data_IF_504539140444
#
_entry.id   IF_504539140444
#
_cell.length_a   1.000
_cell.length_b   1.000
_cell.length_c   1.000
_cell.angle_alpha   90.00
_cell.angle_beta   90.00
_cell.angle_gamma   90.00
#
_symmetry.space_group_name_H-M   'P 1'
#
loop_
_entity.id
_entity.type
_entity.pdbx_description
1 polymer ?
#
# COMPACT_ATOMS: atom_id res chain seq x y z
N UNK A 1 -27.92 -7.94 18.74
CA UNK A 1 -27.78 -7.13 17.41
C UNK A 1 -27.49 -7.73 16.07
N UNK A 2 -28.61 -7.99 15.55
CA UNK A 2 -28.59 -7.89 14.14
C UNK A 2 -27.92 -7.67 13.27
N UNK A 3 -27.06 -8.81 13.07
CA UNK A 3 -25.72 -7.88 11.94
C UNK A 3 -25.79 -7.63 10.74
N UNK A 4 -26.30 -5.92 10.65
CA UNK A 4 -26.28 -5.11 9.56
C UNK A 4 -25.42 -5.65 8.53
N UNK A 5 -25.28 -5.49 7.21
CA UNK A 5 -24.90 -6.62 6.35
C UNK A 5 -24.91 -5.19 5.04
N UNK A 6 -25.70 -4.58 4.92
CA UNK A 6 -25.38 -3.46 3.94
C UNK A 6 -25.43 -2.06 4.49
N UNK A 7 -24.43 -0.94 3.22
CA UNK A 7 -24.29 0.19 3.87
C UNK A 7 -25.27 1.05 4.40
N UNK A 8 -26.18 1.01 3.55
CA UNK A 8 -27.47 2.01 3.82
C UNK A 8 -28.27 1.89 5.11
N UNK A 9 -28.36 0.60 5.49
CA UNK A 9 -28.63 0.18 6.33
C UNK A 9 -27.97 0.55 8.11
N UNK A 10 -26.73 0.30 7.82
CA UNK A 10 -25.69 1.02 8.70
C UNK A 10 -25.61 2.67 8.68
N UNK A 11 -25.52 3.44 7.39
CA UNK A 11 -26.00 4.61 7.59
C UNK A 11 -27.66 5.37 8.15
N UNK A 12 -28.51 4.31 7.66
CA UNK A 12 -29.99 4.90 8.02
C UNK A 12 -29.83 4.48 10.11
N UNK A 13 -29.20 3.44 10.27
CA UNK A 13 -29.53 3.10 11.97
C UNK A 13 -28.40 4.57 12.48
N UNK A 14 -27.25 4.93 11.65
CA UNK A 14 -26.42 6.11 12.83
C UNK A 14 -26.92 7.17 12.76
N UNK A 15 -28.26 7.66 11.37
CA UNK A 15 -28.42 8.70 11.53
C UNK A 15 -29.76 8.88 12.22
N UNK A 16 -30.90 7.41 12.40
CA UNK A 16 -31.60 7.77 13.54
C UNK A 16 -31.19 7.74 14.86
N UNK A 17 -30.00 7.58 15.15
CA UNK A 17 -29.48 7.34 16.85
C UNK A 17 -28.90 8.83 16.60
N UNK A 18 -28.55 9.50 15.93
CA UNK A 18 -27.09 10.95 15.71
C UNK A 18 -27.22 11.29 17.27
N UNK A 19 -28.21 11.46 18.06
CA UNK A 19 -27.95 11.90 19.64
C UNK A 19 -27.95 10.76 20.47
N UNK A 20 -27.68 9.94 20.33
CA UNK A 20 -26.84 8.85 21.35
C UNK A 20 -25.87 8.14 20.42
N UNK A 21 -25.47 8.35 19.60
CA UNK A 21 -23.90 8.30 19.27
C UNK A 21 -22.77 8.89 19.77
N UNK A 22 -21.94 7.96 20.58
CA UNK A 22 -20.94 8.46 21.15
C UNK A 22 -19.39 8.66 20.32
N UNK A 23 -18.21 9.13 20.50
CA UNK A 23 -16.64 8.85 19.81
C UNK A 23 -16.63 7.78 19.59
N UNK A 24 -16.56 6.50 19.92
CA UNK A 24 -16.68 5.11 20.14
C UNK A 24 -17.73 4.44 18.90
N UNK A 25 -19.24 4.63 19.20
CA UNK A 25 -19.69 4.33 17.85
C UNK A 25 -19.62 4.79 16.20
N UNK A 26 -18.99 6.46 16.54
CA UNK A 26 -18.84 7.11 15.39
C UNK A 26 -17.28 6.25 14.85
N UNK A 27 -16.21 6.30 15.53
CA UNK A 27 -15.60 5.67 15.17
C UNK A 27 -15.70 4.19 14.59
N UNK A 28 -16.22 3.62 15.57
CA UNK A 28 -16.70 1.77 15.01
C UNK A 28 -17.53 1.88 13.52
N UNK A 29 -18.74 2.51 13.54
CA UNK A 29 -19.41 2.57 12.44
C UNK A 29 -18.53 2.78 10.91
N UNK A 30 -17.62 3.83 10.79
CA UNK A 30 -16.65 4.07 9.63
C UNK A 30 -15.69 3.08 9.77
N UNK A 31 -15.35 2.09 10.85
CA UNK A 31 -13.95 0.88 10.54
C UNK A 31 -15.16 -0.22 9.94
N UNK A 32 -16.72 -0.13 10.18
CA UNK A 32 -17.37 -1.12 9.53
C UNK A 32 -17.93 -0.78 8.30
N UNK A 33 -18.20 0.23 7.80
CA UNK A 33 -18.44 0.34 6.28
C UNK A 33 -18.16 -0.36 5.27
N UNK A 34 -16.96 -0.20 5.11
CA UNK A 34 -15.46 -0.83 3.96
C UNK A 34 -16.33 -2.55 4.10
N UNK A 35 -16.69 -3.05 4.83
CA UNK A 35 -17.44 -4.53 5.06
C UNK A 35 -18.43 -4.59 4.46
N UNK A 36 -18.98 -3.59 4.70
CA UNK A 36 -20.77 -3.44 4.35
C UNK A 36 -20.96 -3.95 2.78
N UNK A 37 -22.04 -4.66 2.52
CA UNK A 37 -22.73 -4.62 0.90
C UNK A 37 -22.47 -3.69 0.00
N UNK A 38 -22.63 -3.75 -0.73
CA UNK A 38 -23.26 -2.09 -1.81
C UNK A 38 -22.44 -0.67 -1.44
N UNK A 39 -21.10 -1.15 -0.50
CA UNK A 39 -20.41 0.62 -0.27
C UNK A 39 -20.29 1.27 -1.56
N UNK A 40 -20.76 2.39 -0.98
CA UNK A 40 -20.90 3.69 -2.59
C UNK A 40 -20.39 4.90 -1.38
N UNK A 41 -19.28 5.62 -2.29
CA UNK A 41 -19.01 7.03 -1.80
C UNK A 41 -19.59 7.81 -2.32
N UNK A 42 -20.98 7.70 -3.01
CA UNK A 42 -21.58 8.31 -3.67
C UNK A 42 -22.90 8.88 -3.16
N UNK A 43 -23.22 7.74 -1.91
CA UNK A 43 -24.11 8.04 -1.52
C UNK A 43 -24.56 9.03 -0.78
N UNK A 44 -26.07 9.60 -0.61
CA UNK A 44 -26.34 10.69 -0.33
C UNK A 44 -26.43 10.54 1.35
N UNK A 45 -26.79 9.11 1.54
CA UNK A 45 -26.76 8.96 3.61
C UNK A 45 -25.30 8.92 4.22
N UNK A 46 -24.37 8.93 3.35
CA UNK A 46 -22.38 9.43 3.62
C UNK A 46 -22.58 10.40 3.93
N UNK A 47 -23.19 11.08 2.96
CA UNK A 47 -22.76 12.64 3.31
C UNK A 47 -23.11 13.55 3.98
N UNK A 48 -25.15 12.95 4.53
CA UNK A 48 -25.30 13.69 5.57
C UNK A 48 -24.86 13.00 6.64
N UNK A 49 -24.37 11.57 6.82
CA UNK A 49 -23.82 10.92 8.29
C UNK A 49 -22.66 11.80 8.19
N UNK A 50 -21.62 12.02 7.29
CA UNK A 50 -20.32 12.68 7.56
C UNK A 50 -20.69 14.23 8.10
N UNK A 51 -21.19 14.71 7.36
CA UNK A 51 -21.65 16.39 7.60
C UNK A 51 -22.10 16.81 9.15
N UNK A 52 -22.79 15.23 9.46
CA UNK A 52 -23.50 15.65 11.38
C UNK A 52 -21.79 14.69 11.79
N UNK A 53 -21.09 13.99 11.28
CA UNK A 53 -19.74 13.85 12.39
C UNK A 53 -19.01 14.83 12.51
N UNK A 54 -18.68 16.06 10.82
CA UNK A 54 -17.94 16.76 11.51
C UNK A 54 -18.77 18.31 12.13
N UNK A 55 -20.28 18.28 12.24
CA UNK A 55 -20.66 19.04 13.20
C UNK A 55 -20.27 18.66 15.16
N UNK A 56 -19.69 18.13 14.97
CA UNK A 56 -19.71 17.33 16.06
C UNK A 56 -17.54 16.63 16.65
N UNK A 57 -16.96 17.59 15.48
CA UNK A 57 -15.62 17.40 15.69
C UNK A 57 -14.97 17.79 17.25
N UNK A 58 -15.85 18.62 17.99
CA UNK A 58 -15.53 18.77 19.23
C UNK A 58 -15.73 17.49 20.45
N UNK A 59 -15.83 16.88 19.81
CA UNK A 59 -16.11 15.62 21.02
C UNK A 59 -15.27 14.36 20.51
N UNK A 60 -14.31 14.80 19.99
CA UNK A 60 -12.67 13.95 19.59
C UNK A 60 -11.88 14.92 19.86
N UNK A 61 -12.14 15.80 20.44
CA UNK A 61 -10.79 16.15 21.05
C UNK A 61 -9.07 15.87 20.73
N UNK A 62 -8.70 15.42 21.80
CA UNK A 62 -6.91 14.79 21.19
C UNK A 62 -7.51 13.35 20.62
N UNK A 63 -8.01 13.16 20.27
CA UNK A 63 -8.03 11.91 19.40
C UNK A 63 -9.21 12.45 17.88
N UNK A 64 -8.90 13.62 16.98
CA UNK A 64 -9.17 14.15 16.12
C UNK A 64 -8.08 13.15 15.01
N UNK A 65 -7.24 12.43 14.85
CA UNK A 65 -6.15 12.34 14.20
C UNK A 65 -6.93 10.59 13.77
N UNK A 66 -8.01 9.79 14.98
CA UNK A 66 -8.53 8.61 14.59
C UNK A 66 -10.00 8.79 13.59
N UNK A 67 -10.10 9.91 13.61
CA UNK A 67 -11.61 9.83 12.80
C UNK A 67 -10.57 10.37 10.99
N UNK A 68 -9.88 11.09 11.34
CA UNK A 68 -8.64 11.63 10.30
C UNK A 68 -8.76 10.27 9.59
N UNK A 69 -8.08 9.47 10.35
CA UNK A 69 -7.84 8.06 9.80
C UNK A 69 -8.83 7.42 9.28
N UNK A 70 -9.48 6.90 10.03
CA UNK A 70 -10.84 6.19 9.45
C UNK A 70 -11.29 6.87 8.17
N UNK A 71 -11.99 8.20 8.08
CA UNK A 71 -12.23 8.77 6.74
C UNK A 71 -11.23 8.55 5.95
N UNK A 72 -10.06 8.33 5.92
CA UNK A 72 -9.12 8.17 4.89
C UNK A 72 -8.95 6.45 4.96
N UNK A 73 -9.62 5.59 5.46
CA UNK A 73 -9.38 4.42 5.22
C UNK A 73 -10.62 3.77 4.53
N UNK A 74 -11.91 5.17 4.49
CA UNK A 74 -13.10 5.02 3.95
C UNK A 74 -13.06 5.45 2.81
N UNK A 75 -11.85 6.12 2.42
CA UNK A 75 -11.85 7.06 1.62
C UNK A 75 -12.53 8.00 0.87
N UNK A 76 -12.90 9.36 2.12
CA UNK A 76 -14.02 10.41 1.72
C UNK A 76 -13.90 11.12 1.97
N UNK A 77 -12.81 11.90 0.76
CA UNK A 77 -11.90 12.91 0.98
C UNK A 77 -12.55 14.12 1.64
N UNK A 78 -13.97 14.58 1.27
CA UNK A 78 -14.79 15.74 1.59
C UNK A 78 -14.73 15.83 2.86
N UNK A 79 -15.06 15.00 3.74
CA UNK A 79 -14.68 15.04 4.70
C UNK A 79 -13.47 15.61 5.64
N UNK A 80 -12.27 15.14 4.94
CA UNK A 80 -10.46 15.15 5.60
C UNK A 80 -10.49 16.76 5.26
N UNK A 81 -10.88 17.30 3.76
CA UNK A 81 -10.82 18.83 3.82
C UNK A 81 -11.59 19.61 4.72
N UNK A 82 -12.96 18.88 5.01
CA UNK A 82 -13.57 19.87 5.68
C UNK A 82 -12.52 20.06 7.39
N UNK A 83 -12.96 18.59 7.79
CA UNK A 83 -11.92 18.62 9.48
C UNK A 83 -10.54 19.91 9.29
N UNK A 84 -9.94 19.71 8.03
CA UNK A 84 -8.39 20.91 7.76
C UNK A 84 -9.70 22.07 8.00
N UNK A 85 -10.06 22.47 7.59
CA UNK A 85 -10.25 23.40 7.60
C UNK A 85 -11.11 24.46 8.66
N UNK A 86 -12.26 23.44 9.70
CA UNK A 86 -13.16 23.66 10.40
C UNK A 86 -11.98 23.63 11.94
N UNK A 87 -10.88 22.67 11.59
CA UNK A 87 -10.41 22.42 13.36
C UNK A 87 -8.72 21.83 13.00
N UNK A 88 -8.59 21.05 12.23
CA UNK A 88 -6.92 20.81 12.33
C UNK A 88 -5.72 22.17 11.86
N UNK A 89 -6.27 22.54 11.01
CA UNK A 89 -5.41 23.66 10.78
C UNK A 89 -4.90 24.59 11.94
N UNK A 90 -5.88 24.73 13.23
CA UNK A 90 -5.97 25.74 14.10
C UNK A 90 -5.26 24.59 15.53
N UNK A 91 -5.27 23.48 15.52
CA UNK A 91 -4.33 22.75 16.49
C UNK A 91 -3.45 21.63 16.58
N UNK A 92 -2.76 21.80 15.18
CA UNK A 92 -2.20 20.69 14.81
C UNK A 92 -0.49 21.12 15.81
N UNK A 93 -0.11 22.21 15.95
CA UNK A 93 0.68 22.17 16.93
C UNK A 93 0.37 21.58 18.51
N UNK A 94 -0.61 21.33 18.53
CA UNK A 94 -0.78 20.82 20.16
C UNK A 94 -0.83 18.83 19.75
N UNK A 95 -1.23 18.27 18.81
CA UNK A 95 -0.79 17.43 18.60
C UNK A 95 0.65 16.44 18.78
N UNK A 96 0.47 14.94 19.16
CA UNK A 96 1.70 14.61 19.63
C UNK A 96 2.07 14.33 18.43
N UNK A 97 3.46 13.56 18.32
CA UNK A 97 4.26 13.22 17.15
C UNK A 97 3.63 11.89 16.09
N UNK A 98 3.34 10.88 16.98
CA UNK A 98 2.33 9.91 16.63
C UNK A 98 0.99 10.36 15.77
N UNK A 99 0.37 11.70 16.46
CA UNK A 99 -0.92 11.85 15.94
C UNK A 99 -0.73 12.52 14.56
N UNK A 100 0.40 13.46 14.50
CA UNK A 100 1.06 14.58 13.24
C UNK A 100 1.42 13.16 12.47
N UNK A 101 1.82 12.25 12.27
CA UNK A 101 2.65 10.54 11.52
C UNK A 101 1.29 10.44 10.86
N UNK A 102 0.57 9.74 11.91
CA UNK A 102 -0.73 9.35 11.43
C UNK A 102 -1.94 10.71 10.42
N UNK A 103 -1.88 11.68 10.70
CA UNK A 103 -2.67 12.53 10.11
C UNK A 103 -2.29 12.34 8.58
N UNK A 104 -0.39 13.35 8.86
CA UNK A 104 -0.15 12.79 7.25
C UNK A 104 -0.49 11.78 6.22
N UNK A 105 -0.26 10.47 6.70
CA UNK A 105 -0.28 9.28 6.48
C UNK A 105 -1.80 9.19 5.79
N UNK A 106 -2.75 9.86 6.80
CA UNK A 106 -4.68 9.75 5.79
C UNK A 106 -4.61 10.67 4.82
N UNK A 107 -4.02 12.19 5.13
CA UNK A 107 -4.02 13.06 4.08
C UNK A 107 -3.33 12.43 2.52
N UNK A 108 -2.05 11.97 2.96
CA UNK A 108 -1.41 11.50 1.78
C UNK A 108 -2.07 10.11 1.07
N UNK A 109 -2.60 9.28 2.00
CA UNK A 109 -2.98 7.95 1.45
C UNK A 109 -4.28 8.86 0.65
N UNK A 110 -5.52 9.61 1.25
CA UNK A 110 -6.55 9.85 0.02
C UNK A 110 -6.48 10.74 -1.03
N UNK A 111 -4.77 11.19 -1.16
CA UNK A 111 -4.26 12.08 -2.21
C UNK A 111 -4.52 13.57 -2.13
N UNK A 112 -4.94 13.68 -1.15
CA UNK A 112 -4.77 14.98 -0.48
C UNK A 112 -3.83 15.80 -0.37
N UNK A 113 -3.05 16.64 -1.17
CA UNK A 113 -1.88 17.45 -0.60
C UNK A 113 -2.12 19.31 -0.36
N UNK A 114 -2.35 19.30 0.72
CA UNK A 114 -2.54 20.50 1.59
C UNK A 114 -0.65 20.90 1.95
N UNK A 115 -0.27 22.02 1.11
CA UNK A 115 1.33 22.53 1.44
C UNK A 115 1.45 22.58 3.32
N UNK A 116 0.60 23.47 3.19
CA UNK A 116 0.46 24.35 4.68
C UNK A 116 0.57 23.05 5.85
N UNK A 117 -0.38 22.03 5.73
CA UNK A 117 -0.44 21.15 6.62
C UNK A 117 0.80 20.33 6.25
N UNK A 118 1.60 19.94 5.54
CA UNK A 118 2.93 19.18 5.52
C UNK A 118 4.31 20.05 5.92
N UNK A 119 3.82 20.88 5.42
CA UNK A 119 5.63 21.72 6.17
C UNK A 119 5.07 22.45 7.32
N UNK A 120 3.43 22.23 8.25
CA UNK A 120 3.30 22.52 10.08
C UNK A 120 3.85 21.04 9.87
N UNK A 121 3.13 20.30 9.65
CA UNK A 121 3.81 18.55 10.37
C UNK A 121 5.26 18.64 10.20
N UNK A 122 5.90 18.68 9.69
CA UNK A 122 7.49 18.77 9.51
C UNK A 122 7.98 19.48 10.21
N UNK A 123 7.76 20.51 10.55
CA UNK A 123 8.16 21.73 11.44
C UNK A 123 8.23 21.11 12.98
N UNK A 124 6.78 20.72 13.16
CA UNK A 124 6.41 20.05 14.32
C UNK A 124 7.29 18.98 14.96
N UNK A 125 7.43 17.97 13.80
CA UNK A 125 8.02 16.48 13.99
C UNK A 125 9.40 16.97 14.56
N UNK A 126 10.17 17.75 13.71
CA UNK A 126 11.80 17.86 13.59
C UNK A 126 12.32 18.89 14.86
N UNK A 127 11.51 19.93 15.20
CA UNK A 127 11.83 20.56 16.23
C UNK A 127 11.50 20.56 17.54
N UNK A 128 10.64 19.48 17.97
CA UNK A 128 10.42 18.83 19.03
C UNK A 128 11.70 17.76 19.56
N UNK A 129 11.44 17.53 20.80
CA UNK A 129 12.20 16.74 21.46
C UNK A 129 12.10 15.14 21.17
N UNK A 130 10.79 14.96 21.25
CA UNK A 130 10.57 13.74 21.42
C UNK A 130 10.48 13.37 19.95
N UNK A 131 11.20 12.08 20.48
CA UNK A 131 11.37 11.38 18.72
C UNK A 131 10.15 10.54 18.73
N UNK A 132 9.63 10.24 17.47
CA UNK A 132 8.59 9.12 17.01
C UNK A 132 9.53 7.75 17.51
N UNK A 133 8.40 6.79 17.27
CA UNK A 133 9.09 5.76 17.06
C UNK A 133 9.17 5.06 15.71
N UNK A 134 9.65 4.07 15.10
CA UNK A 134 9.71 3.38 14.00
C UNK A 134 8.15 3.85 13.12
N UNK A 135 7.44 3.41 13.42
CA UNK A 135 5.65 2.60 12.68
C UNK A 135 5.51 4.70 12.80
N UNK A 136 6.19 5.58 13.62
CA UNK A 136 5.88 7.16 13.33
C UNK A 136 6.55 7.72 12.18
N UNK A 137 7.86 7.37 12.18
CA UNK A 137 9.34 7.50 10.70
C UNK A 137 8.84 6.84 9.82
N UNK A 138 8.24 5.85 10.09
CA UNK A 138 7.90 5.43 8.30
C UNK A 138 6.73 5.75 7.65
N UNK A 139 5.64 6.28 8.59
CA UNK A 139 4.45 6.82 8.18
C UNK A 139 4.78 7.58 7.82
N UNK A 140 5.80 8.98 8.31
CA UNK A 140 5.60 10.30 8.13
C UNK A 140 6.32 10.04 6.49
N UNK A 141 7.52 9.01 6.27
CA UNK A 141 8.62 9.28 5.16
C UNK A 141 7.70 8.18 3.84
N UNK A 142 7.13 7.58 4.54
CA UNK A 142 5.66 7.08 3.57
C UNK A 142 4.59 8.37 2.89
N UNK A 143 4.45 9.01 3.67
CA UNK A 143 3.91 10.37 3.12
C UNK A 143 4.09 11.30 2.09
N UNK A 144 5.46 11.47 2.72
CA UNK A 144 6.27 12.63 2.04
C UNK A 144 7.04 11.94 0.55
N UNK A 145 6.99 10.22 0.62
CA UNK A 145 7.26 9.76 -0.80
C UNK A 145 6.08 9.85 -1.55
N UNK A 146 4.53 9.40 -1.22
CA UNK A 146 3.73 10.16 -1.48
C UNK A 146 3.37 10.88 -2.19
N UNK A 147 3.29 11.99 -1.48
CA UNK A 147 2.99 13.71 -2.31
C UNK A 147 3.79 14.01 -2.35
N UNK A 148 5.38 13.03 -2.84
CA UNK A 148 6.54 13.64 -3.50
C UNK A 148 7.50 14.84 -2.85
N UNK A 149 7.18 14.87 -1.98
CA UNK A 149 7.86 15.85 -0.84
C UNK A 149 9.38 15.81 -0.57
N UNK A 150 9.83 16.24 -1.23
CA UNK A 150 11.79 15.97 -1.46
C UNK A 150 12.54 17.40 -0.85
N UNK A 151 12.22 17.18 0.92
CA UNK A 151 13.15 18.20 1.41
C UNK A 151 14.46 17.37 1.89
N UNK A 152 15.64 17.81 1.40
CA UNK A 152 16.86 17.19 1.72
C UNK A 152 17.14 16.77 3.27
N UNK A 153 17.09 17.73 4.62
CA UNK A 153 17.73 17.66 5.64
C UNK A 153 16.33 16.59 6.43
N UNK A 154 15.05 16.53 6.06
CA UNK A 154 14.22 16.24 6.19
C UNK A 154 13.99 14.69 6.28
N UNK A 155 14.59 14.32 5.15
CA UNK A 155 14.82 12.59 4.71
C UNK A 155 16.08 11.84 5.14
N UNK A 156 17.00 12.85 5.10
CA UNK A 156 18.11 12.95 5.74
C UNK A 156 17.95 12.55 7.36
N UNK A 157 17.73 13.23 7.84
CA UNK A 157 17.20 12.93 9.62
C UNK A 157 16.42 11.61 9.33
N UNK A 158 15.67 11.66 8.68
CA UNK A 158 14.41 10.42 9.18
C UNK A 158 15.49 8.87 8.64
N UNK A 159 16.33 8.79 7.66
CA UNK A 159 16.41 8.17 6.93
C UNK A 159 17.94 7.74 7.66
N UNK A 160 18.93 8.38 8.47
CA UNK A 160 19.41 8.30 9.55
C UNK A 160 19.20 7.92 10.91
N UNK A 161 17.81 8.22 10.99
CA UNK A 161 17.02 7.65 12.39
C UNK A 161 17.56 6.07 11.92
N UNK A 162 16.14 5.68 10.80
CA UNK A 162 15.93 4.48 10.36
C UNK A 162 17.29 3.32 10.40
N UNK A 163 18.12 3.78 9.72
CA UNK A 163 19.75 2.88 9.33
C UNK A 163 20.31 3.04 10.94
N UNK A 164 20.37 3.96 12.02
CA UNK A 164 20.86 3.48 13.14
C UNK A 164 20.06 3.01 13.95
N UNK A 165 18.58 2.92 13.75
CA UNK A 165 18.12 1.86 14.54
C UNK A 165 18.23 0.63 14.01
N UNK A 166 18.07 0.33 13.01
CA UNK A 166 18.29 -1.04 12.32
C UNK A 166 19.71 -1.36 12.58
N UNK A 167 20.93 -0.84 12.49
CA UNK A 167 22.34 -1.08 12.89
C UNK A 167 22.37 -1.33 14.70
N UNK A 168 21.53 -0.97 15.44
CA UNK A 168 21.39 -1.12 16.57
C UNK A 168 20.96 -2.68 16.95
N UNK A 169 19.54 -2.93 15.90
CA UNK A 169 19.08 -4.12 16.39
C UNK A 169 19.53 -5.18 15.37
N UNK A 170 20.57 -4.84 14.45
CA UNK A 170 21.42 -6.04 13.78
C UNK A 170 22.47 -6.33 14.85
N UNK A 171 23.21 -5.60 15.60
CA UNK A 171 24.45 -5.27 16.44
C UNK A 171 23.63 -6.22 17.79
N UNK A 172 22.28 -6.01 18.73
CA UNK A 172 21.94 -6.44 19.59
C UNK A 172 21.73 -7.92 19.51
N UNK A 173 20.98 -8.39 17.82
CA UNK A 173 21.08 -9.98 17.56
C UNK A 173 21.69 -10.88 17.42
N UNK A 174 23.23 -9.90 16.73
CA UNK A 174 24.09 -10.95 16.10
C UNK A 174 25.25 -11.37 17.73
N UNK A 175 25.02 -10.70 18.63
CA UNK A 175 25.86 -10.73 20.01
C UNK A 175 24.50 -10.36 20.84
N UNK A 176 24.29 -11.70 21.26
CA UNK A 176 23.14 -12.05 22.49
C UNK A 176 23.70 -11.18 24.34
N UNK A 177 25.14 -11.64 24.31
CA UNK A 177 25.67 -10.95 25.65
C UNK A 177 25.69 -9.69 25.51
N UNK A 178 26.13 -8.91 24.72
CA UNK A 178 25.90 -7.50 24.31
C UNK A 178 24.74 -6.82 25.55
N UNK A 179 25.03 -5.62 26.06
CA UNK A 179 24.43 -5.61 26.64
C UNK A 179 23.50 -4.36 25.74
N UNK A 180 21.82 -4.27 25.55
CA UNK A 180 21.31 -3.96 24.58
C UNK A 180 21.13 -2.45 24.88
N UNK A 181 21.69 -1.60 23.95
CA UNK A 181 21.56 0.06 23.45
C UNK A 181 20.45 0.82 24.41
N UNK A 182 20.21 2.32 24.04
CA UNK A 182 18.92 3.20 24.24
C UNK A 182 18.09 2.40 23.29
N UNK A 183 18.25 2.35 21.72
CA UNK A 183 17.35 2.37 20.61
C UNK A 183 16.94 0.83 20.63
N UNK A 184 17.76 -0.28 20.65
CA UNK A 184 17.63 -1.59 20.65
C UNK A 184 16.35 -1.90 21.90
N UNK A 185 16.29 -1.47 22.93
CA UNK A 185 15.79 -1.30 23.95
C UNK A 185 14.07 -0.89 23.87
N UNK A 186 13.84 -0.14 22.74
CA UNK A 186 12.60 0.28 22.31
C UNK A 186 11.80 -0.90 21.68
N UNK A 187 12.58 -1.78 21.58
CA UNK A 187 11.86 -2.65 20.33
C UNK A 187 12.14 -4.27 20.94
N UNK A 188 13.20 -4.80 21.68
CA UNK A 188 13.81 -6.13 22.23
C UNK A 188 13.71 -5.71 23.54
N UNK A 189 13.52 -6.99 23.97
CA UNK A 189 13.40 -7.63 25.37
C UNK A 189 14.38 -7.93 25.47
N UNK A 190 15.00 -8.38 26.76
CA UNK A 190 16.53 -8.93 27.64
C UNK A 190 16.76 -9.78 26.67
N UNK A 191 15.92 -10.93 26.15
CA UNK A 191 16.10 -12.05 25.82
C UNK A 191 15.47 -11.95 24.33
N UNK A 192 16.54 -10.89 23.49
CA UNK A 192 16.25 -10.60 22.38
C UNK A 192 14.51 -10.68 21.78
N UNK A 193 13.41 -10.45 22.17
CA UNK A 193 12.22 -10.65 21.68
C UNK A 193 12.11 -9.48 21.31
N UNK A 194 11.55 -9.50 19.72
CA UNK A 194 10.56 -8.09 19.60
C UNK A 194 9.01 -8.13 20.28
N UNK A 195 8.88 -6.91 20.43
CA UNK A 195 7.78 -6.49 21.32
C UNK A 195 6.71 -6.34 20.21
N UNK A 196 7.20 -5.62 19.29
CA UNK A 196 6.35 -4.88 18.51
C UNK A 196 6.88 -5.22 16.79
N UNK A 197 5.99 -5.87 15.67
CA UNK A 197 6.46 -5.86 14.20
C UNK A 197 7.13 -4.86 13.87
N UNK A 198 8.51 -4.79 13.92
CA UNK A 198 8.85 -3.64 13.15
C UNK A 198 9.27 -4.07 11.68
N UNK A 199 8.94 -5.55 10.87
CA UNK A 199 9.11 -5.75 9.63
C UNK A 199 8.46 -4.88 8.59
N UNK A 200 7.18 -4.58 9.23
CA UNK A 200 6.49 -3.72 8.31
C UNK A 200 6.52 -2.25 8.19
N UNK A 201 7.26 -1.65 9.18
CA UNK A 201 7.69 -0.58 9.28
C UNK A 201 8.68 -0.07 8.20
N UNK A 202 9.77 -1.07 8.58
CA UNK A 202 11.19 -0.77 7.92
C UNK A 202 10.96 -1.65 6.35
N UNK A 203 10.16 -2.06 5.80
CA UNK A 203 9.56 -2.73 4.48
C UNK A 203 9.37 -1.10 3.80
N UNK A 204 7.89 -0.70 4.32
CA UNK A 204 7.31 0.48 3.96
C UNK A 204 8.62 1.84 3.95
N UNK A 205 9.46 2.12 4.82
CA UNK A 205 10.19 3.09 4.74
C UNK A 205 11.54 2.55 3.99
N UNK A 206 11.88 1.36 3.25
CA UNK A 206 12.59 1.28 2.51
C UNK A 206 12.10 1.53 0.91
N UNK A 207 11.23 1.02 0.68
CA UNK A 207 10.32 1.73 -0.63
C UNK A 207 10.11 3.43 -0.86
N UNK A 208 9.71 3.76 0.60
CA UNK A 208 9.78 5.51 0.55
C UNK A 208 10.78 6.25 0.54
N UNK A 209 12.04 5.99 0.56
CA UNK A 209 13.86 6.16 0.48
C UNK A 209 13.77 5.82 -1.03
N UNK A 210 14.13 4.99 -1.42
CA UNK A 210 13.62 4.71 -3.09
C UNK A 210 12.76 5.43 -3.87
N UNK A 211 11.90 6.23 -3.74
CA UNK A 211 10.62 6.74 -4.25
C UNK A 211 11.77 8.50 -4.13
N UNK A 212 12.11 8.89 -2.96
CA UNK A 212 12.52 10.14 -2.59
C UNK A 212 13.65 10.13 -2.80
N UNK A 213 14.80 9.09 -2.57
CA UNK A 213 16.14 9.07 -2.90
C UNK A 213 16.54 8.09 -4.10
N UNK A 214 15.82 8.02 -5.24
CA UNK A 214 16.44 7.43 -5.80
C UNK A 214 17.73 6.78 -6.43
N UNK A 215 18.84 8.17 -6.21
CA UNK A 215 20.33 8.03 -6.58
C UNK A 215 20.98 7.87 -5.41
N UNK A 216 20.38 7.31 -4.24
CA UNK A 216 21.16 7.23 -3.07
C UNK A 216 21.12 5.49 -2.97
N UNK A 217 21.98 5.20 -3.96
CA UNK A 217 21.40 3.22 -3.91
C UNK A 217 22.11 2.86 -3.13
N UNK A 218 23.25 3.48 -2.59
CA UNK A 218 24.16 2.56 -1.55
C UNK A 218 23.36 2.56 0.20
N UNK A 219 22.74 3.85 0.79
CA UNK A 219 21.86 3.67 1.60
C UNK A 219 20.59 3.11 1.58
N UNK A 220 19.87 3.17 0.35
CA UNK A 220 19.09 2.22 0.37
C UNK A 220 19.14 0.62 0.17
N UNK A 221 20.21 0.48 -0.55
CA UNK A 221 20.65 -1.13 -0.39
C UNK A 221 20.94 -1.67 0.89
N UNK A 222 21.70 -0.88 1.55
CA UNK A 222 22.00 -0.99 2.92
C UNK A 222 21.10 -1.48 3.64
N UNK A 223 19.69 -0.57 4.14
CA UNK A 223 18.83 -0.65 4.10
C UNK A 223 17.74 -1.72 4.31
N UNK A 224 18.00 -1.97 3.05
CA UNK A 224 17.59 -3.70 2.83
C UNK A 224 18.13 -4.32 3.20
N UNK A 225 19.14 -4.60 3.44
CA UNK A 225 20.83 -5.77 3.85
C UNK A 225 20.26 -5.74 5.43
N UNK A 226 20.38 -4.71 5.88
CA UNK A 226 20.09 -4.60 7.33
C UNK A 226 18.56 -5.66 8.05
N UNK A 227 17.53 -4.59 7.15
CA UNK A 227 16.47 -5.01 7.30
C UNK A 227 16.32 -6.86 7.22
N UNK A 228 16.60 -7.27 6.34
CA UNK A 228 16.33 -8.83 5.75
C UNK A 228 17.37 -9.42 6.71
N UNK A 229 18.52 -8.93 7.42
CA UNK A 229 19.60 -9.37 8.54
C UNK A 229 18.79 -9.64 10.03
N UNK A 230 18.18 -8.26 10.59
CA UNK A 230 18.00 -8.21 11.51
C UNK A 230 16.31 -9.48 11.54
N UNK A 231 15.49 -9.07 10.45
CA UNK A 231 14.16 -10.04 9.87
C UNK A 231 14.75 -11.82 10.26
N UNK A 232 16.36 -12.16 9.50
CA UNK A 232 15.96 -13.32 9.51
C UNK A 232 16.95 -13.56 11.10
N UNK A 233 17.36 -12.79 11.62
CA UNK A 233 18.11 -12.84 12.69
C UNK A 233 16.81 -13.28 14.20
N UNK A 234 16.05 -12.57 13.96
CA UNK A 234 15.09 -11.81 14.81
C UNK A 234 13.88 -13.06 14.79
N UNK A 235 14.25 -13.85 13.10
CA UNK A 235 13.14 -14.70 13.05
C UNK A 235 11.39 -14.13 12.67
N UNK A 236 11.75 -12.86 12.30
CA UNK A 236 10.43 -12.25 11.87
C UNK A 236 10.12 -12.55 10.52
N UNK A 237 8.66 -12.19 10.60
CA UNK A 237 7.92 -12.75 9.48
C UNK A 237 8.02 -11.45 8.59
N UNK A 238 8.31 -11.37 7.29
CA UNK A 238 8.13 -10.76 6.32
C UNK A 238 6.93 -10.96 5.29
N UNK A 239 5.63 -9.82 5.71
CA UNK A 239 4.47 -10.50 5.16
C UNK A 239 4.58 -9.90 3.57
N UNK A 240 3.53 -10.37 3.05
CA UNK A 240 3.43 -10.70 1.32
C UNK A 240 3.77 -8.79 0.85
N UNK A 241 2.61 -7.63 1.69
CA UNK A 241 3.10 -6.49 1.45
C UNK A 241 4.49 -6.19 1.66
N UNK A 242 5.00 -6.83 2.85
CA UNK A 242 6.37 -6.37 2.80
C UNK A 242 7.27 -6.43 2.06
N UNK A 243 7.22 -7.87 1.56
CA UNK A 243 8.21 -8.19 0.40
C UNK A 243 7.78 -7.53 -1.31
N UNK A 244 6.60 -7.16 -0.94
CA UNK A 244 6.12 -6.51 -2.38
C UNK A 244 6.98 -5.12 -2.53
N UNK A 245 6.87 -4.43 -1.26
CA UNK A 245 7.72 -3.42 -0.94
C UNK A 245 9.27 -3.28 -1.01
N UNK A 246 10.11 -4.06 -0.56
CA UNK A 246 11.55 -4.88 -0.89
C UNK A 246 11.39 -4.91 -2.58
N UNK A 247 10.65 -5.43 -2.97
CA UNK A 247 10.57 -5.37 -4.62
C UNK A 247 10.54 -4.43 -5.29
N UNK A 248 9.87 -3.80 -5.41
CA UNK A 248 9.75 -2.66 -5.63
C UNK A 248 10.61 -1.45 -5.20
N UNK A 249 11.39 -1.71 -4.35
CA UNK A 249 12.50 -1.07 -3.40
C UNK A 249 13.69 -0.92 -4.47
N UNK A 250 13.83 -2.22 -4.09
CA UNK A 250 15.24 -3.11 -5.35
C UNK A 250 15.01 -2.26 -6.95
N UNK A 251 13.59 -2.30 -7.34
CA UNK A 251 13.49 -2.21 -8.83
C UNK A 251 13.35 -0.38 -9.21
N UNK A 252 13.16 0.14 -8.21
CA UNK A 252 13.01 1.71 -8.34
C UNK A 252 14.66 1.78 -8.39
N UNK A 253 15.36 1.92 -7.55
CA UNK A 253 16.60 2.17 -7.64
C UNK A 253 17.55 1.17 -8.37
N UNK A 254 17.10 0.60 -9.53
CA UNK A 254 17.94 -0.44 -10.39
C UNK A 254 19.09 -1.65 -9.31
N UNK A 255 18.93 -1.69 -8.04
CA UNK A 255 19.62 -2.87 -7.24
C UNK A 255 19.80 -4.21 -7.77
N UNK A 256 20.38 -4.42 -8.24
CA UNK A 256 20.64 -6.27 -8.78
C UNK A 256 21.65 -6.83 -8.02
N UNK A 257 22.39 -6.71 -7.16
CA UNK A 257 23.00 -7.09 -6.14
C UNK A 257 22.34 -9.05 -6.13
N UNK A 258 23.52 -9.68 -6.22
CA UNK A 258 23.04 -10.92 -6.50
C UNK A 258 22.73 -11.95 -5.10
N UNK A 259 23.51 -11.57 -4.06
CA UNK A 259 23.17 -12.17 -2.62
C UNK A 259 21.38 -11.44 -2.13
N UNK A 260 21.03 -10.21 -2.27
CA UNK A 260 20.26 -9.55 -1.94
C UNK A 260 18.67 -10.08 -2.83
N UNK A 261 19.30 -10.01 -4.26
CA UNK A 261 18.25 -10.52 -4.88
C UNK A 261 17.77 -11.95 -4.62
N UNK A 262 18.82 -13.27 -4.38
CA UNK A 262 18.77 -14.42 -3.75
C UNK A 262 17.52 -14.38 -2.60
N UNK A 263 18.09 -13.55 -1.38
CA UNK A 263 17.73 -13.72 -0.72
C UNK A 263 15.85 -13.40 -0.46
N UNK A 264 15.86 -11.96 -1.61
CA UNK A 264 14.60 -11.75 -1.57
C UNK A 264 13.35 -13.19 -2.04
N UNK A 265 14.14 -13.56 -3.13
CA UNK A 265 13.38 -14.95 -4.12
C UNK A 265 13.22 -15.83 -2.68
N UNK A 266 14.02 -16.21 -1.87
CA UNK A 266 13.76 -17.16 -0.48
C UNK A 266 12.88 -16.33 0.42
N UNK A 267 12.79 -15.34 0.66
CA UNK A 267 11.69 -14.60 1.08
C UNK A 267 9.81 -14.90 0.54
N UNK A 268 10.71 -14.80 -0.64
CA UNK A 268 8.97 -14.86 -1.50
C UNK A 268 8.63 -15.99 -1.80
N UNK A 269 9.20 -17.62 -1.12
CA UNK A 269 9.24 -18.57 -1.64
C UNK A 269 7.52 -19.47 -1.32
N UNK A 270 6.82 -18.15 -0.67
CA UNK A 270 5.52 -18.81 0.74
C UNK A 270 4.61 -17.88 -0.05
N UNK A 271 4.58 -17.08 -0.53
CA UNK A 271 3.93 -15.82 -1.02
C UNK A 271 2.20 -16.30 -1.33
N UNK A 272 2.43 -17.74 -2.01
CA UNK A 272 0.81 -18.11 -2.22
C UNK A 272 0.27 -18.37 -1.21
N UNK A 273 0.82 -18.81 -0.11
CA UNK A 273 0.45 -19.49 1.55
C UNK A 273 -0.04 -18.24 2.09
N UNK A 274 0.19 -16.90 1.26
CA UNK A 274 -0.04 -15.74 2.51
C UNK A 274 -1.59 -15.24 2.07
N UNK A 275 -2.71 -15.42 2.93
CA UNK A 275 -4.06 -15.13 2.15
C UNK A 275 -4.06 -13.25 1.77
N UNK A 276 -3.42 -12.38 1.68
CA UNK A 276 -3.15 -11.24 2.06
C UNK A 276 -2.72 -10.96 0.78
N UNK A 277 -1.88 -12.41 0.12
CA UNK A 277 -1.12 -11.44 -1.55
C UNK A 277 -2.33 -11.64 -2.27
N UNK A 278 -2.14 -10.52 -2.99
CA UNK A 278 -3.40 -10.33 -4.16
C UNK A 278 -2.83 -9.35 -5.33
N UNK A 279 -3.72 -9.13 -6.31
CA UNK A 279 -3.36 -8.91 -7.79
C UNK A 279 -1.94 -7.68 -7.48
N UNK A 280 -2.76 -7.23 -7.18
CA UNK A 280 -2.01 -5.75 -7.19
C UNK A 280 -0.21 -6.11 -6.52
N UNK A 281 -0.14 -6.89 -5.05
CA UNK A 281 1.31 -6.93 -4.73
C UNK A 281 1.92 -7.70 -6.05
N UNK A 282 1.06 -9.18 -6.68
CA UNK A 282 1.19 -9.48 -7.64
C UNK A 282 1.79 -9.05 -8.75
N UNK A 283 1.20 -8.06 -9.70
CA UNK A 283 2.12 -6.93 -10.79
C UNK A 283 2.77 -6.18 -10.06
N UNK A 284 3.29 -5.84 -9.07
CA UNK A 284 4.17 -4.78 -8.88
C UNK A 284 5.21 -5.81 -8.70
N UNK A 285 5.17 -6.90 -7.97
CA UNK A 285 6.48 -7.66 -7.90
C UNK A 285 7.10 -8.35 -9.16
N UNK A 286 5.38 -8.58 -10.23
CA UNK A 286 5.95 -9.10 -11.38
C UNK A 286 6.80 -8.04 -12.33
N UNK A 287 6.43 -6.87 -11.72
CA UNK A 287 6.90 -5.31 -12.97
C UNK A 287 8.14 -5.00 -12.28
N UNK A 288 8.79 -6.08 -11.19
CA UNK A 288 10.00 -5.81 -10.30
C UNK A 288 11.25 -6.13 -10.85
N UNK A 289 10.64 -7.61 -11.26
CA UNK A 289 11.51 -8.87 -11.33
C UNK A 289 11.35 -8.72 -12.66
N UNK A 290 10.93 -8.08 -13.57
CA UNK A 290 10.57 -8.01 -14.94
C UNK A 290 11.72 -6.97 -15.45
N UNK A 291 11.56 -5.85 -14.70
CA UNK A 291 12.76 -4.73 -14.57
C UNK A 291 14.38 -4.94 -14.50
N UNK A 292 13.89 -5.74 -13.30
CA UNK A 292 15.54 -6.39 -12.74
C UNK A 292 16.25 -7.54 -13.22
N UNK A 293 15.54 -8.32 -14.55
CA UNK A 293 15.28 -9.34 -15.61
C UNK A 293 15.84 -10.52 -14.31
N UNK A 294 15.31 -10.58 -13.32
CA UNK A 294 15.33 -11.86 -12.41
C UNK A 294 14.41 -12.69 -12.96
N UNK A 295 14.82 -13.97 -13.25
CA UNK A 295 14.04 -15.46 -13.81
C UNK A 295 14.30 -16.69 -12.84
N UNK A 296 14.24 -16.34 -11.25
CA UNK A 296 13.89 -17.23 -10.12
C UNK A 296 12.82 -18.27 -10.33
N UNK A 297 13.01 -19.32 -10.45
CA UNK A 297 12.07 -20.46 -10.48
C UNK A 297 11.15 -20.28 -9.24
N UNK A 298 11.67 -19.91 -8.05
CA UNK A 298 10.35 -19.41 -6.36
C UNK A 298 9.88 -18.68 -6.67
N UNK A 299 10.25 -17.92 -7.54
CA UNK A 299 9.10 -16.10 -7.39
C UNK A 299 8.05 -16.21 -8.90
N UNK A 300 8.90 -17.23 -9.77
CA UNK A 300 7.59 -16.96 -10.58
C UNK A 300 6.78 -18.41 -10.74
N UNK A 301 7.50 -19.36 -9.77
CA UNK A 301 6.29 -20.46 -9.45
C UNK A 301 5.18 -19.68 -8.75
N UNK A 302 5.78 -19.33 -7.98
CA UNK A 302 4.34 -18.03 -6.86
C UNK A 302 3.44 -17.24 -7.60
N UNK A 303 4.07 -16.65 -8.84
CA UNK A 303 3.20 -15.59 -9.45
C UNK A 303 2.36 -16.68 -10.51
N UNK A 304 2.48 -17.35 -11.26
CA UNK A 304 2.23 -18.69 -11.76
C UNK A 304 1.23 -19.15 -11.22
N UNK A 305 0.95 -19.65 -10.09
CA UNK A 305 0.27 -20.63 -9.41
C UNK A 305 -0.77 -19.64 -8.83
N UNK A 306 -0.49 -18.46 -8.51
CA UNK A 306 -1.17 -17.40 -7.84
C UNK A 306 -2.76 -17.26 -8.86
N UNK A 307 -2.25 -17.02 -10.71
CA UNK A 307 -2.84 -16.74 -11.29
C UNK A 307 -4.15 -18.16 -12.22
N UNK A 308 -3.25 -18.94 -11.71
CA UNK A 308 -4.09 -20.52 -11.99
C UNK A 308 -5.23 -20.46 -11.28
N UNK A 309 -5.35 -19.93 -10.07
CA UNK A 309 -5.81 -20.10 -8.90
C UNK A 309 -6.70 -18.79 -9.00
N UNK A 310 -6.46 -17.69 -8.65
CA UNK A 310 -7.35 -16.35 -8.05
C UNK A 310 -7.20 -15.41 -9.62
N UNK A 311 -6.68 -15.50 -10.84
CA UNK A 311 -6.84 -14.59 -11.59
C UNK A 311 -7.84 -13.99 -12.10
N UNK A 312 -8.66 -14.74 -11.79
CA UNK A 312 -10.45 -13.95 -11.86
C UNK A 312 -10.90 -12.81 -11.10
N UNK A 313 -9.81 -12.81 -9.88
CA UNK A 313 -10.49 -11.62 -9.13
C UNK A 313 -9.80 -10.16 -9.61
N UNK A 314 -8.64 -10.41 -10.78
CA UNK A 314 -7.76 -9.07 -10.45
C UNK A 314 -8.52 -8.13 -11.58
N UNK A 315 -8.67 -6.75 -11.61
CA UNK A 315 -9.01 -6.07 -12.09
C UNK A 315 -8.48 -5.52 -13.32
N UNK A 316 -8.69 -4.83 -14.68
CA UNK A 316 -8.71 -4.68 -16.33
C UNK A 316 -7.16 -4.10 -16.08
N UNK A 317 -6.47 -3.06 -15.26
CA UNK A 317 -5.59 -2.43 -15.62
C UNK A 317 -4.49 -3.56 -15.33
N UNK A 318 -4.42 -4.40 -13.84
CA UNK A 318 -3.70 -5.58 -13.14
C UNK A 318 -3.52 -6.42 -14.45
N UNK A 319 -4.69 -7.27 -15.08
CA UNK A 319 -4.67 -7.92 -15.73
C UNK A 319 -3.70 -7.52 -17.06
N UNK A 320 -4.18 -6.14 -17.74
CA UNK A 320 -2.79 -5.85 -18.75
C UNK A 320 -1.95 -5.91 -18.17
N UNK A 321 -1.12 -5.29 -17.42
CA UNK A 321 0.06 -5.01 -16.76
C UNK A 321 0.52 -6.10 -16.62
N UNK A 322 0.19 -7.88 -16.27
CA UNK A 322 0.71 -8.74 -16.01
C UNK A 322 1.00 -9.74 -17.51
N UNK A 323 -0.20 -9.56 -18.71
CA UNK A 323 0.27 -10.00 -19.51
C UNK A 323 1.05 -9.39 -20.03
N UNK A 324 1.30 -8.39 -20.49
CA UNK A 324 2.57 -7.93 -20.88
C UNK A 324 3.38 -8.05 -20.47
N UNK A 325 3.74 -7.86 -18.80
CA UNK A 325 4.81 -8.39 -18.33
C UNK A 325 5.51 -10.12 -18.92
N UNK A 326 4.78 -10.77 -18.44
CA UNK A 326 4.64 -12.38 -18.78
C UNK A 326 5.40 -12.18 -20.17
N UNK A 327 4.53 -12.05 -20.87
CA UNK A 327 4.87 -12.26 -22.28
C UNK A 327 6.13 -11.30 -22.64
N UNK A 328 6.77 -9.82 -22.12
CA UNK A 328 8.07 -9.91 -22.58
C UNK A 328 9.00 -10.24 -21.55
N UNK A 329 8.74 -11.43 -20.99
CA UNK A 329 9.66 -11.98 -19.76
C UNK A 329 9.33 -13.78 -20.95
N UNK A 330 8.94 -13.72 -21.58
CA UNK A 330 8.51 -15.04 -22.38
C UNK A 330 7.97 -16.37 -21.37
N UNK A 331 7.07 -16.10 -20.48
CA UNK A 331 6.70 -16.94 -19.25
C UNK A 331 5.31 -17.52 -19.55
N UNK A 332 5.23 -18.32 -20.40
CA UNK A 332 4.34 -19.24 -20.87
C UNK A 332 3.25 -20.25 -20.51
N UNK A 333 3.23 -20.37 -18.95
CA UNK A 333 2.74 -20.98 -17.78
C UNK A 333 1.15 -21.84 -18.92
N UNK A 334 0.76 -22.74 -19.62
CA UNK A 334 -0.52 -22.90 -20.05
C UNK A 334 -1.55 -23.08 -19.30
N UNK A 335 -1.68 -23.16 -17.91
CA UNK A 335 -2.82 -22.84 -16.75
C UNK A 335 -3.26 -21.75 -16.57
N UNK A 336 -2.27 -20.93 -16.51
CA UNK A 336 -1.94 -19.14 -16.37
C UNK A 336 -2.60 -18.54 -17.23
N UNK A 337 -2.07 -18.63 -18.69
CA UNK A 337 -2.42 -18.01 -19.70
C UNK A 337 -3.59 -18.29 -19.93
N UNK A 338 -4.26 -19.67 -19.51
CA UNK A 338 -5.86 -20.01 -19.95
C UNK A 338 -6.56 -19.08 -19.05
N UNK A 339 -6.12 -19.10 -17.49
CA UNK A 339 -6.89 -18.42 -16.68
C UNK A 339 -7.17 -16.92 -17.07
N UNK A 340 -6.25 -16.32 -17.57
CA UNK A 340 -5.57 -15.10 -18.17
C UNK A 340 -6.94 -14.57 -19.58
N UNK A 341 -7.09 -15.73 -20.07
CA UNK A 341 -7.28 -15.50 -21.57
C UNK A 341 -9.53 -15.38 -20.75
N UNK A 342 -9.95 -15.99 -19.85
CA UNK A 342 -11.10 -15.65 -19.14
C UNK A 342 -11.40 -14.17 -18.28
N UNK A 343 -9.97 -14.12 -17.72
CA UNK A 343 -10.27 -12.75 -17.19
C UNK A 343 -10.37 -11.64 -18.48
N UNK A 344 -9.83 -11.67 -19.82
CA UNK A 344 -10.00 -11.21 -20.51
C UNK A 344 -10.90 -10.72 -21.21
N UNK A 345 -11.45 -12.03 -21.22
CA UNK A 345 -13.40 -12.13 -22.01
C UNK A 345 -14.35 -11.31 -20.68
N UNK A 346 -13.85 -11.06 -19.75
CA UNK A 346 -14.64 -11.14 -18.49
C UNK A 346 -14.50 -9.40 -18.46
N UNK A 347 -13.15 -8.83 -18.64
CA UNK A 347 -12.59 -7.38 -18.00
C UNK A 347 -12.01 -6.58 -19.00
N UNK A 348 -11.77 -7.61 -20.01
CA UNK A 348 -10.94 -6.67 -21.38
C UNK A 348 -11.62 -5.56 -21.90
N UNK A 349 -13.07 -5.13 -21.66
CA UNK A 349 -13.70 -4.19 -22.61
C UNK A 349 -13.78 -3.13 -21.26
N UNK A 350 -13.48 -2.90 -19.88
CA UNK A 350 -12.87 -1.84 -18.80
C UNK A 350 -11.72 -1.00 -19.73
N UNK A 351 -11.00 -1.67 -20.37
CA UNK A 351 -9.18 -0.78 -21.40
C UNK A 351 -9.96 -0.33 -22.19
N UNK A 352 -8.67 0.24 -22.75
CA UNK A 352 -8.83 1.55 -23.70
C UNK A 352 -8.99 0.76 -24.97
N UNK A 353 -9.26 0.78 -26.42
CA UNK A 353 -9.23 0.15 -27.69
C UNK A 353 -7.66 -0.15 -27.95
N UNK A 354 -6.83 0.69 -27.75
CA UNK A 354 -5.17 0.44 -27.80
C UNK A 354 -4.38 -0.68 -27.20
N UNK A 355 -5.14 -1.06 -25.78
CA UNK A 355 -4.71 -2.13 -25.10
C UNK A 355 -5.30 -2.90 -25.61
N UNK A 356 -6.61 -3.14 -25.51
CA UNK A 356 -7.39 -4.51 -26.20
C UNK A 356 -6.62 -4.50 -27.30
N UNK A 357 -6.18 -3.84 -28.30
CA UNK A 357 -5.89 -4.38 -29.59
C UNK A 357 -4.32 -4.99 -29.07
N UNK A 358 -3.89 -4.58 -28.67
CA UNK A 358 -2.23 -4.76 -27.30
C UNK A 358 -2.21 -6.12 -27.09
N UNK A 359 -3.05 -6.49 -26.53
CA UNK A 359 -3.79 -8.17 -25.65
C UNK A 359 -3.90 -8.54 -26.58
N UNK A 360 -4.86 -8.33 -27.92
CA UNK A 360 -5.44 -9.34 -28.88
C UNK A 360 -3.61 -9.51 -29.27
N UNK A 361 -3.17 -9.44 -29.91
CA UNK A 361 -1.72 -9.11 -31.14
C UNK A 361 -1.20 -10.01 -29.41
N UNK A 362 -0.89 -10.33 -28.49
CA UNK A 362 0.28 -10.88 -27.56
C UNK A 362 -0.63 -12.59 -28.03
N UNK A 363 -1.41 -12.55 -27.47
CA UNK A 363 -2.42 -13.53 -27.49
C UNK A 363 -2.11 -14.37 -28.62
N UNK A 364 -2.20 -13.43 -29.73
CA UNK A 364 -1.77 -13.96 -31.58
C UNK A 364 -0.28 -14.50 -31.33
N UNK A 365 0.73 -13.96 -31.22
CA UNK A 365 1.80 -14.00 -31.06
C UNK A 365 2.45 -14.79 -30.48
N UNK A 366 2.10 -15.38 -29.35
CA UNK A 366 2.67 -16.09 -28.31
C UNK A 366 1.74 -17.35 -28.59
N UNK A 367 0.63 -17.41 -28.85
CA UNK A 367 -0.19 -19.08 -29.59
C UNK A 367 -1.29 -19.05 -28.30
N UNK A 368 -1.67 -18.12 -27.16
CA UNK A 368 -2.02 -18.82 -26.29
C UNK A 368 -3.67 -18.01 -26.85
N UNK A 369 -3.82 -17.89 -27.26
CA UNK A 369 -5.45 -17.47 -27.95
C UNK A 369 -6.31 -18.39 -28.31
N UNK A 370 -7.31 -18.44 -28.71
CA UNK A 370 -8.17 -19.21 -29.26
C UNK A 370 -9.63 -18.16 -29.72
N UNK A 371 -10.22 -18.87 -30.78
CA UNK A 371 -11.56 -18.18 -31.54
C UNK A 371 -12.48 -17.70 -30.50
N UNK A 372 -12.70 -18.19 -29.62
CA UNK A 372 -13.74 -17.06 -28.43
C UNK A 372 -12.63 -15.55 -27.71
N UNK A 373 -11.54 -16.28 -27.23
CA UNK A 373 -10.80 -15.16 -26.90
C UNK A 373 -10.79 -14.25 -28.09
N UNK A 374 -9.79 -14.01 -29.70
CA UNK A 374 -10.08 -13.29 -30.63
C UNK A 374 -11.88 -12.77 -30.95
N UNK A 375 -12.87 -13.46 -30.70
CA UNK A 375 -13.87 -12.90 -31.19
C UNK A 375 -14.59 -12.22 -30.46
N UNK A 376 -14.10 -12.31 -28.88
CA UNK A 376 -14.40 -11.01 -27.81
C UNK A 376 -13.68 -10.13 -28.25
N UNK A 377 -12.58 -10.21 -28.12
CA UNK A 377 -11.64 -8.98 -27.84
C UNK A 377 -12.23 -8.21 -29.56
N UNK A 378 -12.61 -8.98 -30.64
CA UNK A 378 -12.39 -8.52 -31.84
C UNK A 378 -14.18 -7.42 -31.85
N UNK A 379 -14.87 -8.09 -30.88
CA UNK A 379 -16.02 -7.50 -30.48
C UNK A 379 -16.22 -5.95 -29.93
N UNK A 380 -15.13 -6.26 -28.53
CA UNK A 380 -14.88 -5.19 -27.65
C UNK A 380 -14.15 -4.02 -28.36
N UNK A 381 -13.24 -4.42 -29.32
CA UNK A 381 -12.68 -3.04 -30.30
C UNK A 381 -13.99 -2.40 -30.89
N UNK A 382 -14.57 -3.60 -31.86
CA UNK A 382 -16.19 -2.90 -32.56
C UNK A 382 -16.68 -1.49 -31.74
N UNK A 383 -16.86 -2.01 -30.23
CA UNK A 383 -18.17 -1.28 -29.40
C UNK A 383 -17.18 0.25 -29.23
N UNK A 384 -15.47 0.24 -28.27
CA UNK A 384 -14.95 1.31 -28.10
C UNK A 384 -14.88 2.02 -29.54
N UNK A 385 -14.60 1.47 -30.58
CA UNK A 385 -14.45 2.42 -31.69
C UNK A 385 -16.25 2.87 -32.60
N UNK A 386 -17.07 2.61 -32.00
CA UNK A 386 -18.30 2.93 -32.27
C UNK A 386 -18.60 4.10 -30.75
N UNK A 387 -17.73 3.84 -29.70
CA UNK A 387 -17.96 4.89 -28.85
C UNK A 387 -17.14 6.25 -28.89
N UNK A 388 -15.84 5.89 -29.57
CA UNK A 388 -14.73 6.88 -30.13
C UNK A 388 -15.47 7.46 -30.58
N UNK A 389 -16.68 6.81 -31.97
CA UNK A 389 -17.02 8.05 -33.05
C UNK A 389 -18.86 8.59 -33.04
N UNK A 390 -19.44 7.89 -31.86
CA UNK A 390 -20.92 8.42 -31.68
C UNK A 390 -20.74 8.85 -30.62
N UNK A 391 -19.94 8.80 -29.19
CA UNK A 391 -19.70 8.84 -27.84
C UNK A 391 -20.61 7.34 -27.36
N UNK A 392 -20.15 8.22 -26.17
CA UNK A 392 -20.83 6.97 -24.98
C UNK A 392 -22.25 6.75 -25.02
N UNK A 393 -22.18 5.92 -25.33
CA UNK A 393 -24.22 4.98 -25.24
C UNK A 393 -24.43 5.46 -23.25
#
# INVERSE_FOLDING_TARGET
MERLTHFDDLLNYCLDNKDTLGKRDIIASLSYMRSLRQFSLSSPLLREYSDFICSKLSLFGGSLHLIIHRFAIVGYNAALLRIYDERLRHHLEDMSVKQLCLIAWSYAKSNIYIQDLFDRIAGTYFHRSERGNLTDASLLLWSFAKIERRVPQEITSLRSYLLSTLESLATALRDSDSPLDGEAKLYLDPDRTFYVNVTHDLCMAAKALAVLVPRDVSSVQRHVELLLEVSNLGKLVITAQGITSLWECISLCGISDPVLVDHLCECSRYLRLDHSFNSNMLSAILSSIRKLYVRDPRIIYQIVHWLENRAVQMHAPQMLSVICDLDSMGIYHEKAWKQLGVVVQKKGIDLDLRDIRHIYNIFKSNGKGNDRIFGILEHFMSCKEDQERYGPC
#
